data_IF_564716064057
#
_entry.id   IF_564716064057
#
_cell.length_a   1.000
_cell.length_b   1.000
_cell.length_c   1.000
_cell.angle_alpha   90.00
_cell.angle_beta   90.00
_cell.angle_gamma   90.00
#
_symmetry.space_group_name_H-M   'P 1'
#
loop_
_entity.id
_entity.type
_entity.pdbx_description
1 polymer ?
#
# COMPACT_ATOMS: atom_id res chain seq x y z
N UNK A 1 14.45 -4.42 2.23
CA UNK A 1 13.52 -4.28 0.76
C UNK A 1 13.23 -3.16 2.00
N UNK A 2 13.39 -2.09 0.82
CA UNK A 2 12.61 -0.68 1.40
C UNK A 2 11.12 -0.41 0.88
N UNK A 3 10.32 1.13 0.85
CA UNK A 3 9.24 0.81 0.47
C UNK A 3 9.25 1.34 -1.17
N UNK A 4 10.12 1.85 -1.66
CA UNK A 4 9.88 2.19 -3.17
C UNK A 4 10.68 0.70 -3.67
N UNK A 5 11.72 0.28 -2.90
CA UNK A 5 11.75 -1.61 -3.32
C UNK A 5 10.33 -1.90 -3.91
N UNK A 6 9.89 -2.22 -2.69
CA UNK A 6 8.67 -3.06 -2.55
C UNK A 6 7.22 -2.18 -3.69
N UNK A 7 7.01 -0.88 -3.66
CA UNK A 7 6.84 -0.09 -5.00
C UNK A 7 6.86 -0.99 -6.43
N UNK A 8 7.88 -1.07 -6.46
CA UNK A 8 8.32 -1.18 -7.60
C UNK A 8 8.72 -3.02 -8.17
N UNK A 9 7.98 -3.30 -6.87
CA UNK A 9 8.28 -4.61 -6.98
C UNK A 9 6.30 -5.52 -8.23
N UNK A 10 6.07 -6.54 -7.60
CA UNK A 10 4.70 -7.28 -9.07
C UNK A 10 4.25 -7.05 -7.93
N UNK A 11 4.54 -7.45 -5.90
CA UNK A 11 3.10 -7.79 -5.68
C UNK A 11 2.34 -6.39 -4.83
N UNK A 12 2.04 -5.41 -6.09
CA UNK A 12 1.56 -4.01 -5.84
C UNK A 12 0.04 -4.46 -6.66
N UNK A 13 -0.62 -3.45 -5.84
CA UNK A 13 -2.44 -3.22 -6.17
C UNK A 13 -2.31 -1.55 -5.86
N UNK A 14 -3.91 -1.08 -6.71
CA UNK A 14 -4.10 0.02 -5.94
C UNK A 14 -4.46 0.66 -4.73
N UNK A 15 -4.48 -0.39 -3.71
CA UNK A 15 -5.47 -0.60 -2.58
C UNK A 15 -3.80 -0.31 -1.87
N UNK A 16 -2.87 -1.15 -2.18
CA UNK A 16 -1.45 -0.95 -1.45
C UNK A 16 -0.45 -0.19 -1.97
N UNK A 17 -0.65 0.36 -3.00
CA UNK A 17 -0.07 1.51 -3.42
C UNK A 17 -0.77 3.31 -2.95
N UNK A 18 -2.10 2.62 -2.42
CA UNK A 18 -2.70 4.03 -1.30
C UNK A 18 -1.97 4.04 -0.18
N UNK A 19 -1.80 2.91 0.52
CA UNK A 19 -0.98 2.72 1.63
C UNK A 19 0.37 3.35 1.72
N UNK A 20 1.06 2.91 0.78
CA UNK A 20 2.06 3.38 0.15
C UNK A 20 2.53 4.80 0.25
N UNK A 21 1.01 5.37 -0.38
CA UNK A 21 0.92 6.54 -0.74
C UNK A 21 1.19 7.34 0.52
N UNK A 22 0.36 7.33 1.44
CA UNK A 22 0.04 7.72 2.72
C UNK A 22 1.11 7.72 3.44
N UNK A 23 1.68 6.67 3.60
CA UNK A 23 3.16 6.36 4.47
C UNK A 23 3.92 7.53 3.93
N UNK A 24 4.12 7.59 2.63
CA UNK A 24 4.95 7.90 2.12
C UNK A 24 5.24 9.90 1.99
N UNK A 25 4.28 10.45 2.33
CA UNK A 25 3.49 11.76 2.02
C UNK A 25 3.70 11.58 0.61
N UNK A 26 2.87 11.16 -0.13
CA UNK A 26 3.16 11.34 -1.48
C UNK A 26 1.63 11.37 -2.04
N UNK A 27 1.15 11.77 -3.24
CA UNK A 27 0.07 12.26 -3.79
C UNK A 27 -0.97 10.85 -4.84
N UNK A 28 -1.96 10.18 -4.30
CA UNK A 28 -2.26 9.45 -5.01
C UNK A 28 -2.82 9.96 -7.01
N UNK A 29 -1.68 9.26 -7.37
CA UNK A 29 -1.82 9.73 -8.89
C UNK A 29 -2.94 9.00 -10.02
N UNK A 30 -3.39 7.82 -9.48
CA UNK A 30 -4.24 6.62 -9.69
C UNK A 30 -5.39 7.90 -11.04
N UNK A 31 -6.30 7.16 -11.99
CA UNK A 31 -6.95 7.21 -12.35
C UNK A 31 -8.55 6.98 -11.78
N UNK A 32 -8.03 5.99 -10.85
CA UNK A 32 -9.14 5.66 -10.32
C UNK A 32 -9.31 6.36 -8.98
N UNK A 33 -8.02 7.07 -8.52
CA UNK A 33 -7.87 7.34 -6.61
C UNK A 33 -7.44 6.63 -5.90
N UNK A 34 -7.62 6.87 -4.66
CA UNK A 34 -7.47 6.12 -3.25
C UNK A 34 -8.41 4.91 -3.65
N UNK A 35 -8.33 3.67 -3.43
CA UNK A 35 -8.64 2.63 -3.08
C UNK A 35 -8.59 1.36 -1.76
N UNK A 36 -9.60 1.15 -0.79
CA UNK A 36 -9.19 0.42 -0.23
C UNK A 36 -9.36 -1.60 -0.76
N UNK A 37 -8.78 -2.27 -0.38
CA UNK A 37 -9.51 -3.79 -0.68
C UNK A 37 -10.23 -3.75 -1.24
N UNK A 38 -10.58 -4.50 -2.27
CA UNK A 38 -11.96 -5.45 -2.95
C UNK A 38 -12.27 -6.49 -2.59
N UNK A 39 -10.93 -7.44 -2.64
CA UNK A 39 -11.33 -8.61 -2.76
C UNK A 39 -10.00 -9.17 -1.93
N UNK A 40 -10.05 -10.44 -1.53
CA UNK A 40 -8.81 -11.20 -0.50
C UNK A 40 -7.69 -11.44 -0.97
N UNK A 41 -7.32 -11.41 -2.83
CA UNK A 41 -6.45 -11.03 -2.83
C UNK A 41 -5.45 -9.63 -2.82
N UNK A 42 -6.29 -8.75 -3.50
CA UNK A 42 -5.85 -7.57 -3.22
C UNK A 42 -5.82 -6.84 -1.59
N UNK A 43 -6.45 -7.47 -0.52
CA UNK A 43 -6.22 -7.49 1.33
C UNK A 43 -5.20 -8.33 1.31
N UNK A 44 -4.64 -9.37 0.58
CA UNK A 44 -3.50 -9.92 0.58
C UNK A 44 -2.53 -8.89 0.06
N UNK A 45 -2.25 -8.66 -0.72
CA UNK A 45 -0.81 -7.44 -1.41
C UNK A 45 -0.85 -6.60 0.07
N UNK A 46 -2.24 -5.40 0.42
CA UNK A 46 -2.16 -4.57 1.56
C UNK A 46 -1.23 -5.27 2.80
N UNK A 47 -2.08 -6.55 2.95
CA UNK A 47 -1.54 -7.52 4.33
C UNK A 47 0.00 -7.94 4.29
N UNK A 48 0.87 -8.17 3.40
CA UNK A 48 2.37 -8.43 2.63
C UNK A 48 2.97 -7.25 3.23
N UNK A 49 2.51 -5.92 2.04
CA UNK A 49 2.79 -4.46 2.33
C UNK A 49 3.19 -4.17 3.91
N UNK A 50 2.07 -4.56 4.59
CA UNK A 50 2.32 -4.23 6.06
C UNK A 50 3.46 -4.89 7.27
N UNK A 51 3.24 -6.73 6.80
CA UNK A 51 4.16 -7.84 7.22
C UNK A 51 5.84 -6.75 6.73
N UNK A 52 6.14 -6.56 5.85
CA UNK A 52 7.20 -5.85 5.38
C UNK A 52 7.54 -4.72 6.29
N UNK A 53 6.29 -3.25 6.07
CA UNK A 53 6.71 -2.35 7.41
C UNK A 53 5.72 -2.30 7.97
N UNK A 54 6.21 -3.17 9.53
CA UNK A 54 5.01 -3.16 10.77
C UNK A 54 4.99 -1.95 10.95
N UNK A 55 5.65 -0.67 11.52
CA UNK A 55 5.73 0.37 12.25
C UNK A 55 4.86 1.20 11.13
N UNK A 56 3.94 0.62 9.85
CA UNK A 56 2.74 1.73 9.56
C UNK A 56 1.76 1.08 10.06
N UNK A 57 1.61 -0.03 10.44
CA UNK A 57 0.15 -1.05 11.23
C UNK A 57 -0.31 0.45 12.08
N UNK A 58 0.91 1.16 13.28
CA UNK A 58 0.00 1.91 14.10
C UNK A 58 -0.56 3.23 13.46
N UNK A 59 -0.19 3.51 12.33
CA UNK A 59 -0.56 4.82 11.47
C UNK A 59 -2.12 4.48 10.04
N UNK A 60 -2.36 3.61 10.43
CA UNK A 60 -3.37 3.16 9.79
C UNK A 60 -4.66 3.92 9.65
N UNK A 61 -4.78 4.91 10.56
CA UNK A 61 -5.66 5.96 10.61
C UNK A 61 -5.76 7.04 9.60
N UNK A 62 -4.59 6.87 9.07
CA UNK A 62 -4.12 8.30 8.35
C UNK A 62 -4.93 8.37 7.12
#
# INVERSE_FOLDING_TARGET
>A
MTPNEWMFGGDTGISSKTIWAVMMGTRITSVFGASVPLDPSDFGRCHRLLQHFPEWKERLDE
#
